data_IF_231452266051
#
_entry.id   IF_231452266051
#
_cell.length_a   1.000
_cell.length_b   1.000
_cell.length_c   1.000
_cell.angle_alpha   90.00
_cell.angle_beta   90.00
_cell.angle_gamma   90.00
#
_symmetry.space_group_name_H-M   'P 1'
#
loop_
_entity.id
_entity.type
_entity.pdbx_description
1 polymer ?
#
# COMPACT_ATOMS: atom_id res chain seq x y z
N UNK A 1 -11.83 2.84 11.56
CA UNK A 1 -11.48 4.18 10.98
C UNK A 1 -9.63 4.11 10.29
N UNK A 2 -9.12 3.28 10.59
CA UNK A 2 -7.76 3.38 9.27
C UNK A 2 -7.90 2.87 7.93
N UNK A 3 -9.10 2.08 7.61
CA UNK A 3 -9.55 1.22 6.02
C UNK A 3 -9.93 2.82 5.37
N UNK A 4 -10.48 3.64 6.22
CA UNK A 4 -11.35 4.94 5.51
C UNK A 4 -10.20 6.01 5.46
N UNK A 5 -9.06 5.85 6.49
CA UNK A 5 -7.87 6.82 5.90
C UNK A 5 -7.34 6.53 4.92
N UNK A 6 -7.05 5.06 4.28
CA UNK A 6 -6.51 4.58 3.22
C UNK A 6 -6.97 5.02 2.21
N UNK A 7 -8.60 4.94 2.37
CA UNK A 7 -9.19 5.13 0.80
C UNK A 7 -9.26 7.00 0.62
N UNK A 8 -8.79 7.76 1.37
CA UNK A 8 -9.00 8.70 1.16
C UNK A 8 -7.72 9.20 0.98
N UNK A 9 -6.48 8.65 1.56
CA UNK A 9 -4.62 8.79 1.30
C UNK A 9 -4.80 7.98 -0.60
N UNK A 10 -5.40 6.98 -1.03
CA UNK A 10 -5.14 6.90 -2.33
C UNK A 10 -6.05 7.53 -3.19
N UNK A 11 -7.56 7.88 -2.63
CA UNK A 11 -8.15 9.33 -3.37
C UNK A 11 -7.24 10.48 -3.69
N UNK A 12 -6.51 11.07 -2.95
CA UNK A 12 -5.50 12.08 -3.01
C UNK A 12 -4.04 11.86 -3.76
N UNK A 13 -3.60 10.37 -4.09
CA UNK A 13 -3.11 9.84 -5.16
C UNK A 13 -3.26 9.77 -6.47
N UNK A 14 -4.90 9.82 -6.15
CA UNK A 14 -5.94 9.99 -7.93
C UNK A 14 -5.27 11.26 -8.37
N UNK A 15 -5.85 12.38 -7.28
CA UNK A 15 -5.74 13.04 -8.03
C UNK A 15 -4.16 14.18 -8.57
N UNK A 16 -3.31 13.29 -7.26
CA UNK A 16 -2.08 14.33 -8.07
C UNK A 16 -1.23 13.00 -8.94
N UNK A 17 -2.12 12.39 -9.57
CA UNK A 17 -1.24 11.40 -10.11
C UNK A 17 -0.47 10.40 -10.40
N UNK A 18 -0.03 10.52 -8.99
CA UNK A 18 0.29 8.98 -8.10
C UNK A 18 -0.35 8.01 -8.05
N UNK A 19 -1.51 7.81 -8.64
CA UNK A 19 -2.15 6.52 -8.16
C UNK A 19 -1.75 5.42 -8.98
N UNK A 20 -1.13 3.99 -8.58
CA UNK A 20 -1.15 2.63 -8.80
C UNK A 20 0.44 2.96 -9.20
N UNK A 21 0.97 4.26 -8.51
CA UNK A 21 2.84 4.12 -8.59
C UNK A 21 3.24 3.68 -7.25
N UNK A 22 3.76 2.64 -6.51
CA UNK A 22 4.51 2.01 -5.39
C UNK A 22 5.34 3.54 -5.08
N UNK A 23 4.94 3.49 -3.43
CA UNK A 23 5.52 4.49 -3.05
C UNK A 23 6.92 4.04 -2.56
N UNK A 24 7.72 2.38 -2.20
CA UNK A 24 8.89 2.13 -2.32
C UNK A 24 9.79 2.13 -3.01
N UNK A 25 9.32 1.83 -4.34
CA UNK A 25 10.06 1.97 -5.65
C UNK A 25 9.72 2.58 -6.87
N UNK A 26 8.94 3.34 -6.98
CA UNK A 26 8.39 4.29 -7.91
C UNK A 26 7.82 3.39 -9.40
N UNK A 27 7.86 1.97 -9.45
CA UNK A 27 7.16 0.88 -10.00
C UNK A 27 5.57 1.21 -10.06
N UNK A 28 4.63 0.75 -11.29
CA UNK A 28 3.56 0.72 -10.99
C UNK A 28 3.03 -0.80 -10.58
N UNK A 29 1.91 -0.62 -9.42
CA UNK A 29 1.42 -1.33 -8.65
C UNK A 29 0.44 -2.02 -9.89
N UNK A 30 0.48 -3.56 -10.09
CA UNK A 30 -0.39 -4.02 -10.78
C UNK A 30 -1.83 -4.09 -10.73
N UNK A 31 -2.49 -4.10 -11.83
CA UNK A 31 -3.75 -3.35 -11.66
C UNK A 31 -4.78 -4.64 -10.99
N UNK A 32 -4.87 -5.99 -11.31
CA UNK A 32 -5.33 -7.03 -10.40
C UNK A 32 -5.06 -6.48 -9.21
N UNK A 33 -4.06 -5.98 -8.37
CA UNK A 33 -3.61 -5.97 -7.20
C UNK A 33 -4.36 -4.57 -6.67
N UNK A 34 -4.86 -3.54 -7.61
CA UNK A 34 -5.20 -2.00 -7.44
C UNK A 34 -6.99 -2.33 -7.73
N UNK A 35 -7.79 -3.57 -8.34
CA UNK A 35 -8.75 -3.97 -8.48
C UNK A 35 -9.26 -4.49 -6.70
N UNK A 36 -8.07 -5.50 -6.85
CA UNK A 36 -8.41 -6.36 -5.33
C UNK A 36 -8.77 -4.92 -4.14
N UNK A 37 -7.33 -4.69 -3.59
CA UNK A 37 -7.00 -3.43 -3.18
C UNK A 37 -6.84 -2.36 -3.43
N UNK A 38 -7.80 -1.16 -3.71
CA UNK A 38 -7.77 0.26 -3.98
C UNK A 38 -6.81 1.09 -3.50
N UNK A 39 -6.92 0.66 -1.65
CA UNK A 39 -5.91 1.79 -1.17
C UNK A 39 -4.48 1.27 -0.96
N UNK A 40 -4.22 0.09 -2.19
CA UNK A 40 -2.71 -0.35 -2.05
C UNK A 40 -1.61 1.16 -2.35
N UNK A 41 -0.90 0.64 -1.26
CA UNK A 41 0.96 1.79 -1.36
C UNK A 41 1.70 1.37 -1.95
N UNK A 42 2.14 -0.30 -2.03
CA UNK A 42 2.58 -1.02 -2.62
C UNK A 42 2.91 -2.14 -3.51
N UNK A 43 3.67 -2.32 -4.64
CA UNK A 43 3.57 -3.23 -5.34
C UNK A 43 3.58 -4.38 -4.27
N UNK A 44 3.85 -5.56 -5.07
CA UNK A 44 3.66 -6.82 -4.56
C UNK A 44 5.22 -7.32 -3.96
N UNK A 45 5.97 -7.36 -4.36
CA UNK A 45 7.59 -7.22 -4.44
C UNK A 45 8.10 -6.47 -3.02
N UNK A 46 7.65 -5.10 -3.15
CA UNK A 46 7.32 -4.38 -2.02
C UNK A 46 6.80 -4.84 -0.62
N UNK A 47 5.21 -5.41 -1.01
CA UNK A 47 4.76 -5.54 -0.05
C UNK A 47 5.43 -6.63 0.70
N UNK A 48 5.98 -7.64 -0.04
CA UNK A 48 6.00 -9.16 1.12
C UNK A 48 7.91 -8.46 1.34
N UNK A 49 8.49 -7.72 1.02
CA UNK A 49 9.72 -7.51 1.62
C UNK A 49 9.62 -6.68 2.64
N UNK A 50 8.65 -5.72 3.09
CA UNK A 50 7.97 -4.89 4.28
C UNK A 50 7.47 -5.84 5.26
N UNK A 51 6.35 -7.44 4.87
CA UNK A 51 6.21 -7.99 5.58
C UNK A 51 7.26 -8.79 6.18
N UNK A 52 8.21 -9.23 5.66
CA UNK A 52 9.94 -9.65 6.28
C UNK A 52 10.49 -8.94 6.96
N UNK A 53 10.59 -7.66 7.14
CA UNK A 53 10.99 -7.09 7.79
C UNK A 53 10.91 -6.30 8.66
N UNK A 54 8.98 -6.26 8.79
CA UNK A 54 8.44 -5.93 9.97
C UNK A 54 7.35 -6.95 10.67
N UNK A 55 7.21 -7.71 9.61
CA UNK A 55 6.16 -8.64 10.16
C UNK A 55 6.92 -9.74 11.47
N UNK A 56 8.34 -9.42 11.66
CA UNK A 56 8.60 -10.02 13.09
C UNK A 56 8.46 -9.45 14.26
N UNK A 57 7.69 -7.58 14.40
CA UNK A 57 7.45 -7.42 15.35
C UNK A 57 6.19 -8.68 16.20
N UNK A 58 6.55 -9.17 17.35
CA UNK A 58 5.23 -9.36 17.75
C UNK A 58 4.58 -8.10 18.39
N UNK A 59 3.27 -8.32 18.07
CA UNK A 59 2.20 -7.00 18.57
C UNK A 59 2.86 -6.93 20.15
N UNK A 60 2.76 -5.47 20.63
CA UNK A 60 3.10 -5.15 21.68
C UNK A 60 1.50 -5.47 22.49
N UNK A 61 1.67 -6.65 23.21
CA UNK A 61 0.72 -6.79 24.11
C UNK A 61 0.49 -5.60 24.81
N UNK A 62 -0.52 -5.16 25.36
CA UNK A 62 -0.91 -4.20 26.42
C UNK A 62 -1.08 -2.83 25.66
#
# INVERSE_FOLDING_TARGET
>A
LDEFRALEAARERLKEGGYGVCADCGNDIGYERLKAFPAALRCVRCQDRHEKTYGGTPKPSL
#
